data_IF_515065027313
#
_entry.id   IF_515065027313
#
_cell.length_a   1.000
_cell.length_b   1.000
_cell.length_c   1.000
_cell.angle_alpha   90.00
_cell.angle_beta   90.00
_cell.angle_gamma   90.00
#
_symmetry.space_group_name_H-M   'P 1'
#
loop_
_entity.id
_entity.type
_entity.pdbx_description
1 polymer ?
#
# COMPACT_ATOMS: atom_id res chain seq x y z
N UNK A 1 9.82 -20.95 3.84
CA UNK A 1 8.79 -19.49 4.57
C UNK A 1 9.74 -18.51 5.31
N UNK A 2 11.05 -18.55 5.61
CA UNK A 2 11.56 -17.58 6.65
C UNK A 2 12.13 -16.27 5.39
N UNK A 3 12.76 -16.78 4.31
CA UNK A 3 12.88 -16.32 2.88
C UNK A 3 11.89 -15.12 2.21
N UNK A 4 10.61 -15.77 2.30
CA UNK A 4 9.15 -15.31 1.76
C UNK A 4 9.18 -13.77 2.88
N UNK A 5 9.35 -14.58 4.32
CA UNK A 5 8.86 -13.10 4.98
C UNK A 5 10.39 -12.33 4.78
N UNK A 6 11.18 -12.55 4.85
CA UNK A 6 12.35 -11.66 4.30
C UNK A 6 12.29 -10.81 3.62
N UNK A 7 11.62 -11.33 2.31
CA UNK A 7 11.71 -10.76 0.84
C UNK A 7 10.10 -9.59 1.41
N UNK A 8 9.36 -9.72 1.73
CA UNK A 8 8.18 -9.26 2.35
C UNK A 8 8.48 -8.02 3.41
N UNK A 9 9.08 -8.34 4.18
CA UNK A 9 9.62 -6.94 4.77
C UNK A 9 10.95 -6.38 4.49
N UNK A 10 11.29 -7.35 3.43
CA UNK A 10 12.39 -5.96 2.58
C UNK A 10 11.36 -4.95 1.81
N UNK A 11 10.16 -5.56 1.17
CA UNK A 11 9.26 -4.76 0.10
C UNK A 11 8.62 -4.04 1.17
N UNK A 12 8.14 -4.31 2.17
CA UNK A 12 7.50 -3.24 2.77
C UNK A 12 8.22 -1.91 3.42
N UNK A 13 9.67 -2.29 3.61
CA UNK A 13 10.75 -1.50 4.54
C UNK A 13 11.03 -0.72 2.81
N UNK A 14 11.09 -1.35 1.81
CA UNK A 14 11.37 -0.13 0.78
C UNK A 14 9.89 0.68 -0.12
N UNK A 15 9.05 0.48 0.06
CA UNK A 15 7.70 1.06 0.02
C UNK A 15 7.58 2.24 0.61
N UNK A 16 8.03 2.05 2.56
CA UNK A 16 8.37 3.10 3.67
C UNK A 16 9.57 4.19 2.74
N UNK A 17 10.25 3.59 2.15
CA UNK A 17 11.54 4.26 1.41
C UNK A 17 11.44 5.09 0.33
N UNK A 18 10.44 4.51 -0.29
CA UNK A 18 9.56 5.11 -1.87
C UNK A 18 8.65 6.34 -1.55
N UNK A 19 7.74 5.92 -0.33
CA UNK A 19 7.19 6.89 0.05
C UNK A 19 7.51 8.17 -0.02
N UNK A 20 8.56 8.34 1.28
CA UNK A 20 9.22 9.45 1.99
C UNK A 20 10.38 10.06 0.43
N UNK A 21 10.57 9.75 -0.46
CA UNK A 21 11.53 9.80 -1.66
C UNK A 21 10.87 10.58 -2.49
N UNK A 22 9.25 10.60 -2.85
CA UNK A 22 8.65 11.18 -3.54
C UNK A 22 8.81 12.79 -3.85
N UNK A 23 9.47 13.40 -5.08
CA UNK A 23 9.21 14.72 -5.30
C UNK A 23 8.33 15.48 -5.78
N UNK A 24 6.70 14.65 -6.54
CA UNK A 24 5.82 15.16 -6.63
C UNK A 24 4.38 14.18 -6.47
N UNK A 25 3.58 15.50 -6.15
CA UNK A 25 2.37 14.27 -5.72
C UNK A 25 1.91 13.14 -6.26
N UNK A 26 2.15 13.26 -7.41
CA UNK A 26 2.25 11.90 -8.23
C UNK A 26 2.67 10.44 -7.52
N UNK A 27 4.48 11.02 -7.43
CA UNK A 27 5.46 10.12 -7.03
C UNK A 27 4.14 9.20 -5.78
N UNK A 28 4.09 10.71 -4.78
CA UNK A 28 3.67 10.56 -3.79
C UNK A 28 2.88 9.31 -3.36
N UNK A 29 1.91 9.29 -4.65
CA UNK A 29 0.47 8.84 -4.82
C UNK A 29 1.43 7.41 -5.44
N UNK A 30 1.57 7.00 -6.26
CA UNK A 30 2.30 6.01 -6.66
C UNK A 30 2.82 5.48 -5.52
N UNK A 31 3.91 5.93 -4.34
CA UNK A 31 4.32 4.86 -3.72
C UNK A 31 3.27 4.77 -2.60
N UNK A 32 1.90 5.73 -2.16
CA UNK A 32 0.61 5.22 -1.17
C UNK A 32 0.49 3.85 -1.79
N UNK A 33 0.37 3.86 -3.23
CA UNK A 33 -0.41 2.34 -4.01
C UNK A 33 0.35 1.13 -3.61
N UNK A 34 1.44 1.29 -3.83
CA UNK A 34 2.44 0.88 -3.90
C UNK A 34 2.98 0.07 -2.44
N UNK A 35 2.62 0.49 -1.38
CA UNK A 35 2.52 0.88 -0.22
C UNK A 35 1.13 -0.15 -0.10
N UNK A 36 -0.06 0.08 -0.39
CA UNK A 36 -1.34 -0.74 -0.30
C UNK A 36 -1.07 -2.27 -0.68
N UNK A 37 -0.68 -2.15 -2.04
CA UNK A 37 -0.48 -4.22 -2.56
C UNK A 37 0.44 -4.48 -1.66
N UNK A 38 1.23 -3.77 -1.47
CA UNK A 38 3.13 -4.43 -0.76
C UNK A 38 2.67 -5.22 0.59
N UNK A 39 1.69 -4.00 1.53
CA UNK A 39 1.05 -4.07 2.96
C UNK A 39 0.07 -5.81 2.82
N UNK A 40 -0.49 -5.41 2.04
CA UNK A 40 -1.91 -6.29 1.75
C UNK A 40 -0.73 -7.78 1.28
N UNK A 41 -0.54 -7.95 0.04
CA UNK A 41 0.84 -9.08 0.21
C UNK A 41 1.49 -9.88 1.26
N UNK A 42 1.83 -8.52 2.39
CA UNK A 42 2.67 -9.25 3.38
C UNK A 42 1.73 -9.53 4.33
N UNK A 43 0.45 -9.42 4.78
CA UNK A 43 -0.83 -9.58 5.67
C UNK A 43 -1.28 -11.13 5.10
N UNK A 44 -1.23 -11.27 3.75
CA UNK A 44 -1.59 -12.74 3.06
C UNK A 44 -0.41 -13.79 3.35
N UNK A 45 1.24 -13.75 3.25
CA UNK A 45 1.85 -14.67 3.63
C UNK A 45 1.57 -14.87 4.89
N UNK A 46 1.69 -13.46 6.07
CA UNK A 46 1.63 -13.84 7.41
C UNK A 46 0.38 -14.91 7.75
N UNK A 47 -0.46 -14.55 7.02
CA UNK A 47 -1.97 -15.29 6.95
C UNK A 47 -1.49 -16.96 6.57
N UNK A 48 -0.94 -17.20 5.63
CA UNK A 48 -0.34 -18.65 5.02
C UNK A 48 0.54 -19.37 6.01
N UNK A 49 1.13 -18.28 6.81
CA UNK A 49 2.61 -18.58 8.02
C UNK A 49 1.76 -19.39 9.36
N UNK A 50 1.26 -18.13 9.66
CA UNK A 50 0.31 -18.47 10.91
C UNK A 50 -1.12 -19.67 10.80
N UNK A 51 -1.07 -19.84 9.69
CA UNK A 51 -2.51 -20.88 9.48
C UNK A 51 -4.01 -19.84 10.15
N UNK A 52 -3.54 -18.78 10.48
CA UNK A 52 -4.77 -17.96 10.49
C UNK A 52 -5.08 -17.07 9.80
N UNK A 53 -6.88 -17.50 9.26
CA UNK A 53 -7.65 -16.61 8.61
C UNK A 53 -8.64 -15.77 8.31
N UNK A 54 -8.10 -15.23 9.94
CA UNK A 54 -8.62 -13.62 10.11
C UNK A 54 -7.43 -12.84 9.76
N UNK A 55 -6.37 -13.05 9.15
CA UNK A 55 -4.94 -12.24 8.40
C UNK A 55 -5.73 -11.47 7.55
N UNK A 56 -6.96 -12.66 6.22
CA UNK A 56 -7.03 -12.02 4.68
C UNK A 56 -8.30 -10.75 5.28
N UNK A 57 -8.36 -10.30 6.19
CA UNK A 57 -9.49 -9.71 6.47
C UNK A 57 -8.84 -8.20 6.79
N UNK A 58 -7.24 -8.38 7.37
CA UNK A 58 -6.80 -7.27 7.35
C UNK A 58 -5.77 -6.81 5.96
N UNK A 59 -5.75 -7.88 5.38
CA UNK A 59 -4.98 -7.48 3.73
C UNK A 59 -6.16 -6.97 2.99
N UNK A 60 -7.59 -7.77 2.75
CA UNK A 60 -8.81 -6.92 2.79
C UNK A 60 -8.37 -5.73 2.80
N UNK A 61 -8.70 -4.70 3.70
CA UNK A 61 -8.92 -4.04 4.74
C UNK A 61 -7.64 -3.17 3.67
N UNK A 62 -6.13 -3.22 3.83
CA UNK A 62 -5.03 -2.77 3.03
C UNK A 62 -5.58 -2.56 1.71
N UNK A 63 -5.89 -3.77 0.95
CA UNK A 63 -6.17 -3.62 -0.12
C UNK A 63 -7.26 -2.11 -0.63
N UNK A 64 -8.19 -2.50 0.06
CA UNK A 64 -9.44 -1.19 0.07
C UNK A 64 -9.04 0.02 0.28
N UNK A 65 -8.02 0.29 1.19
CA UNK A 65 -7.60 1.41 1.70
C UNK A 65 -6.53 1.84 0.58
N UNK A 66 -6.05 0.85 -0.09
CA UNK A 66 -5.14 0.94 -1.06
C UNK A 66 -5.82 2.01 -2.29
N UNK A 67 -7.27 1.43 -3.31
CA UNK A 67 -8.42 1.76 -3.87
C UNK A 67 -8.76 3.30 -3.32
N UNK A 68 -9.26 3.36 -2.00
CA UNK A 68 -9.64 4.78 -1.39
C UNK A 68 -8.80 5.53 -1.55
N UNK A 69 -7.66 5.59 -1.13
CA UNK A 69 -6.49 6.37 -1.52
C UNK A 69 -6.36 7.02 -3.23
N UNK A 70 -6.52 6.19 -3.80
CA UNK A 70 -6.68 6.44 -5.05
C UNK A 70 -7.73 7.38 -5.42
N UNK A 71 -8.73 7.09 -5.20
CA UNK A 71 -9.93 7.86 -5.55
C UNK A 71 -9.95 8.96 -4.70
N UNK A 72 -9.24 9.32 -3.29
CA UNK A 72 -9.22 10.37 -2.41
C UNK A 72 -7.88 11.70 -3.70
N UNK A 73 -7.03 10.90 -3.96
CA UNK A 73 -5.92 11.62 -4.69
C UNK A 73 -6.39 12.20 -6.12
N UNK A 74 -7.54 11.55 -6.78
CA UNK A 74 -7.67 12.22 -8.05
C UNK A 74 -8.68 13.01 -7.53
N UNK A 75 -9.59 12.95 -6.71
CA UNK A 75 -10.77 14.18 -6.51
C UNK A 75 -10.14 15.15 -6.24
N UNK A 76 -8.82 15.41 -4.89
CA UNK A 76 -7.95 16.05 -4.67
C UNK A 76 -7.27 17.16 -5.98
N UNK A 77 -6.79 16.47 -6.59
CA UNK A 77 -6.13 17.00 -8.04
C UNK A 77 -7.18 17.69 -8.92
N UNK A 78 -8.48 17.29 -8.97
CA UNK A 78 -9.40 17.85 -10.00
C UNK A 78 -9.72 18.70 -9.27
N UNK A 79 -9.96 19.35 -7.48
CA UNK A 79 -10.99 19.98 -7.49
C UNK A 79 -9.29 21.48 -7.29
N UNK A 80 -8.60 21.07 -7.16
CA UNK A 80 -6.89 21.75 -7.84
C UNK A 80 -6.97 22.76 -9.00
N UNK A 81 -7.29 21.66 -10.00
CA UNK A 81 -7.05 22.39 -11.09
C UNK A 81 -8.75 23.20 -11.46
N UNK A 82 -9.84 23.18 -11.21
CA UNK A 82 -10.94 24.35 -10.87
C UNK A 82 -10.11 25.27 -11.17
N UNK A 83 -10.46 26.49 -11.92
CA UNK A 83 -10.28 28.03 -11.65
C UNK A 83 -11.50 28.87 -11.07
N UNK A 84 -10.77 29.40 -10.06
CA UNK A 84 -12.21 30.17 -9.45
C UNK A 84 -12.94 31.27 -10.22
#
# INVERSE_FOLDING_TARGET
MIVVAALVLGSFSAALIRIWRGPSGADRMMGAQLFGSSGAATVLVLAAMLEDWSLIDVALVFASLAAVTVVAFVERTERASMPQ
#
